data_IF_321013528747
#
_entry.id   IF_321013528747
#
_cell.length_a   1.000
_cell.length_b   1.000
_cell.length_c   1.000
_cell.angle_alpha   90.00
_cell.angle_beta   90.00
_cell.angle_gamma   90.00
#
_symmetry.space_group_name_H-M   'P 1'
#
loop_
_entity.id
_entity.type
_entity.pdbx_description
1 polymer ?
#
# COMPACT_ATOMS: atom_id res chain seq x y z
N UNK A 1 9.70 -0.45 -18.29
CA UNK A 1 9.98 -0.54 -16.95
C UNK A 1 11.69 0.09 -16.36
N UNK A 2 12.03 0.41 -15.75
CA UNK A 2 13.42 1.22 -15.16
C UNK A 2 13.92 0.35 -13.73
N UNK A 3 15.21 0.16 -13.87
CA UNK A 3 15.87 0.06 -12.32
C UNK A 3 15.61 0.95 -11.77
N UNK A 4 14.98 0.72 -9.96
CA UNK A 4 14.89 1.83 -9.65
C UNK A 4 14.62 1.12 -7.85
N UNK A 5 15.59 2.20 -7.20
CA UNK A 5 15.18 1.87 -5.53
C UNK A 5 13.98 2.43 -4.92
N UNK A 6 13.44 1.05 -4.70
CA UNK A 6 12.19 1.12 -3.83
C UNK A 6 11.99 2.03 -2.71
N UNK A 7 12.92 2.00 -1.45
CA UNK A 7 13.11 3.05 -0.50
C UNK A 7 12.84 4.39 -1.16
N UNK A 8 13.76 4.72 -2.10
CA UNK A 8 13.26 6.12 -2.41
C UNK A 8 11.90 6.82 -3.12
N UNK A 9 11.46 5.89 -3.96
CA UNK A 9 9.97 5.99 -4.36
C UNK A 9 9.06 5.78 -2.68
N UNK A 10 9.40 4.90 -2.11
CA UNK A 10 8.51 4.85 -1.08
C UNK A 10 8.33 6.22 0.23
N UNK A 11 9.68 6.58 0.45
CA UNK A 11 9.92 7.63 0.92
C UNK A 11 9.13 8.85 0.84
N UNK A 12 9.50 8.92 -0.92
CA UNK A 12 8.76 10.39 -1.04
C UNK A 12 7.44 10.51 -1.40
N UNK A 13 7.07 9.40 -1.65
CA UNK A 13 5.36 9.11 -1.51
C UNK A 13 4.71 9.35 -0.04
N UNK A 14 5.76 8.80 0.86
CA UNK A 14 4.74 9.22 2.12
C UNK A 14 5.23 10.55 2.84
N UNK A 15 6.17 11.64 2.11
CA UNK A 15 6.84 12.99 2.38
C UNK A 15 5.35 13.62 1.68
N UNK A 16 5.01 13.20 0.48
CA UNK A 16 4.03 13.86 -0.32
C UNK A 16 2.49 13.76 0.52
N UNK A 17 2.68 12.62 1.12
CA UNK A 17 1.16 12.79 2.51
C UNK A 17 1.42 13.47 3.63
N UNK A 18 2.62 13.98 3.87
CA UNK A 18 2.62 14.88 5.09
C UNK A 18 1.84 15.05 5.75
N UNK A 19 1.18 16.36 4.88
CA UNK A 19 0.66 16.94 5.18
C UNK A 19 -0.85 16.69 5.79
N UNK A 20 -1.06 16.24 4.99
CA UNK A 20 -2.66 15.02 4.65
C UNK A 20 -2.70 14.03 6.16
N UNK A 21 -1.71 13.67 6.71
CA UNK A 21 -1.32 12.63 7.66
C UNK A 21 -1.60 13.31 9.07
N UNK A 22 -0.79 14.47 8.60
CA UNK A 22 -0.99 15.92 9.85
C UNK A 22 -2.45 16.09 10.35
N UNK A 23 -3.22 16.97 9.48
CA UNK A 23 -4.31 17.04 9.37
C UNK A 23 -5.44 15.90 10.11
N UNK A 24 -5.03 14.95 9.70
CA UNK A 24 -6.04 13.27 10.24
C UNK A 24 -5.42 12.94 11.18
N UNK A 25 -4.18 14.08 12.01
CA UNK A 25 -3.81 13.36 13.53
C UNK A 25 -3.52 11.90 13.36
N UNK A 26 -2.56 11.37 12.24
CA UNK A 26 -1.76 10.29 11.84
C UNK A 26 -0.60 10.71 11.87
N UNK A 27 0.50 9.80 12.97
CA UNK A 27 1.55 9.38 13.15
C UNK A 27 1.79 8.59 12.13
N UNK A 28 2.86 8.17 10.83
CA UNK A 28 3.14 6.59 10.65
C UNK A 28 4.19 6.30 11.62
N UNK A 29 3.91 4.54 11.63
CA UNK A 29 5.20 4.21 12.66
C UNK A 29 5.66 3.78 10.64
N UNK A 30 7.18 3.40 10.28
CA UNK A 30 7.75 4.12 9.37
C UNK A 30 9.26 3.23 9.18
N UNK A 31 9.03 1.90 9.05
CA UNK A 31 10.30 1.13 9.14
C UNK A 31 10.41 0.60 7.92
N UNK A 32 11.86 1.62 7.40
CA UNK A 32 12.31 1.00 5.68
C UNK A 32 13.97 0.74 5.48
N UNK A 33 14.16 -0.49 5.36
CA UNK A 33 15.57 -1.18 5.48
C UNK A 33 16.61 -0.25 5.18
N UNK A 34 17.63 0.08 5.64
CA UNK A 34 18.98 0.66 4.90
C UNK A 34 19.22 -0.04 3.71
N UNK A 35 19.19 -1.30 3.43
CA UNK A 35 19.57 -1.98 2.19
C UNK A 35 18.69 -1.42 1.51
N UNK A 36 19.77 -1.42 0.46
CA UNK A 36 19.21 -0.54 -1.17
C UNK A 36 17.61 -1.81 -1.94
N UNK A 37 17.03 -1.26 -2.03
CA UNK A 37 16.14 -2.39 -2.74
C UNK A 37 16.01 -1.71 -4.04
N UNK A 38 16.75 -2.75 -4.81
CA UNK A 38 16.39 -2.60 -6.33
C UNK A 38 15.01 -3.26 -7.01
N UNK A 39 14.50 -2.64 -7.58
CA UNK A 39 13.38 -3.68 -8.37
C UNK A 39 13.44 -2.98 -9.92
N UNK A 40 12.93 -3.50 -11.17
CA UNK A 40 12.55 -3.25 -12.56
C UNK A 40 10.88 -3.52 -12.71
N UNK A 41 10.65 -1.70 -12.67
CA UNK A 41 9.07 -1.09 -12.24
C UNK A 41 9.28 0.47 -13.01
N UNK A 42 7.93 0.37 -13.07
CA UNK A 42 7.69 1.79 -13.92
C UNK A 42 7.31 2.58 -12.22
N UNK A 43 7.69 3.77 -12.58
CA UNK A 43 8.32 4.35 -11.72
C UNK A 43 6.90 5.49 -10.93
N UNK A 44 6.23 5.53 -12.02
CA UNK A 44 4.62 6.76 -12.40
C UNK A 44 3.79 5.57 -11.56
N UNK A 45 3.48 4.42 -11.80
CA UNK A 45 2.72 3.46 -11.90
C UNK A 45 2.93 2.85 -10.13
N UNK A 46 4.23 3.33 -9.68
CA UNK A 46 4.65 2.47 -8.33
C UNK A 46 4.46 3.72 -7.18
N UNK A 47 4.43 5.12 -7.56
CA UNK A 47 3.66 5.80 -6.87
C UNK A 47 2.31 6.04 -6.57
N UNK A 48 1.34 5.76 -7.97
CA UNK A 48 -0.11 5.61 -7.69
C UNK A 48 -0.57 4.50 -7.30
N UNK A 49 0.18 2.85 -6.68
CA UNK A 49 -0.14 2.47 -5.90
C UNK A 49 0.18 2.98 -4.21
N UNK A 50 1.46 3.34 -4.24
CA UNK A 50 1.43 3.60 -3.03
C UNK A 50 0.49 5.10 -2.67
N UNK A 51 0.27 5.92 -2.92
CA UNK A 51 -0.31 7.26 -2.99
C UNK A 51 -2.36 6.69 -2.82
N UNK A 52 -2.21 5.28 -3.81
CA UNK A 52 -3.64 5.14 -3.43
C UNK A 52 -3.57 4.18 -1.78
N UNK A 53 -2.37 3.59 -1.60
CA UNK A 53 -2.72 2.65 -0.02
C UNK A 53 -2.85 3.54 0.88
N UNK A 54 -1.68 4.81 0.83
CA UNK A 54 -1.93 5.63 1.91
C UNK A 54 -3.36 6.44 2.08
N UNK A 55 -3.61 6.71 1.00
CA UNK A 55 -4.92 7.51 0.90
C UNK A 55 -6.52 6.06 1.33
N UNK A 56 -6.32 5.10 0.69
CA UNK A 56 -6.94 3.96 1.40
C UNK A 56 -6.77 3.79 3.47
N UNK A 57 -5.39 3.95 3.74
CA UNK A 57 -5.71 4.06 5.08
C UNK A 57 -6.01 5.42 6.03
N UNK A 58 -6.19 6.16 5.02
CA UNK A 58 -6.25 7.69 5.87
C UNK A 58 -7.58 7.45 5.74
N UNK A 59 -8.25 6.83 4.56
CA UNK A 59 -10.30 6.75 4.56
C UNK A 59 -10.53 5.63 5.68
N UNK A 60 -10.25 4.75 5.97
CA UNK A 60 -10.67 3.49 6.61
C UNK A 60 -9.61 3.01 7.82
N UNK A 61 -8.87 3.39 8.43
CA UNK A 61 -8.04 3.16 9.35
C UNK A 61 -8.87 3.64 10.63
N UNK A 62 -8.48 3.08 11.94
CA UNK A 62 -8.50 3.67 13.08
C UNK A 62 -8.07 4.84 13.62
N UNK A 63 -7.16 5.72 12.49
CA UNK A 63 -6.54 6.62 12.99
C UNK A 63 -4.76 5.98 13.12
N UNK A 64 -4.48 4.89 12.86
CA UNK A 64 -3.07 4.82 12.51
C UNK A 64 -2.62 3.93 11.36
N UNK A 65 -1.34 3.83 10.80
CA UNK A 65 -0.65 3.57 9.60
C UNK A 65 0.90 3.24 9.58
N UNK A 66 0.90 1.73 9.35
CA UNK A 66 2.35 1.29 9.55
C UNK A 66 2.71 1.08 8.04
N UNK A 67 3.96 1.22 7.70
CA UNK A 67 4.74 1.01 6.35
C UNK A 67 5.61 0.53 6.55
N UNK A 68 6.34 -0.40 6.24
CA UNK A 68 7.46 -1.63 6.19
C UNK A 68 8.21 -1.67 4.52
N UNK A 69 9.06 -1.42 4.55
CA UNK A 69 10.04 -2.22 3.53
C UNK A 69 11.22 -2.72 3.90
N UNK A 70 10.76 -4.31 3.87
CA UNK A 70 11.78 -5.56 4.33
C UNK A 70 13.38 -5.38 3.50
N UNK A 71 14.31 -6.28 4.05
CA UNK A 71 15.20 -6.52 3.30
C UNK A 71 15.41 -7.02 2.00
N UNK A 72 14.18 -8.16 2.07
CA UNK A 72 13.93 -8.77 0.71
C UNK A 72 13.09 -8.12 0.14
N UNK A 73 12.98 -7.23 0.29
CA UNK A 73 11.95 -6.13 -0.46
C UNK A 73 10.47 -6.04 -0.41
N UNK A 74 9.52 -6.94 0.39
CA UNK A 74 8.37 -7.14 0.75
C UNK A 74 7.72 -5.85 1.28
N UNK A 75 6.92 -5.36 0.87
CA UNK A 75 6.26 -3.95 0.89
C UNK A 75 5.00 -4.52 1.88
N UNK A 76 4.97 -3.84 3.27
CA UNK A 76 3.82 -3.98 3.95
C UNK A 76 3.11 -2.52 4.45
N UNK A 77 1.86 -2.05 3.98
CA UNK A 77 1.04 -1.21 4.67
C UNK A 77 0.21 -1.93 5.80
N UNK A 78 0.21 -1.06 6.85
CA UNK A 78 -1.07 -2.02 7.89
C UNK A 78 -1.37 -1.12 8.90
N UNK A 79 -3.09 -1.00 9.15
CA UNK A 79 -3.35 -0.42 9.68
C UNK A 79 -4.76 -1.10 10.67
N UNK A 80 -5.08 -0.51 11.67
CA UNK A 80 -6.30 -0.69 12.31
C UNK A 80 -7.43 -0.54 11.77
N UNK A 81 -8.45 -1.12 11.43
CA UNK A 81 -9.61 -1.22 10.75
C UNK A 81 -10.50 -2.29 11.37
N UNK A 82 -11.45 -1.44 12.40
CA UNK A 82 -12.31 -2.37 13.47
C UNK A 82 -13.78 -3.03 12.84
N UNK A 83 -14.21 -1.93 11.99
CA UNK A 83 -15.14 -2.27 10.92
C UNK A 83 -15.09 -2.89 9.84
N UNK A 84 -13.67 -3.73 9.65
CA UNK A 84 -13.70 -4.26 8.69
C UNK A 84 -13.91 -5.65 8.91
N UNK A 85 -15.02 -6.16 8.03
CA UNK A 85 -14.59 -7.67 7.76
C UNK A 85 -14.15 -8.86 6.94
N UNK A 86 -14.09 -10.19 7.59
CA UNK A 86 -13.61 -10.93 6.89
C UNK A 86 -13.94 -10.94 5.03
N UNK A 87 -15.19 -10.86 4.93
CA UNK A 87 -16.15 -10.80 3.58
C UNK A 87 -15.60 -9.60 2.80
N UNK A 88 -15.34 -8.43 3.36
CA UNK A 88 -14.72 -6.97 3.26
C UNK A 88 -13.05 -7.50 2.82
N UNK A 89 -12.38 -8.14 3.52
CA UNK A 89 -10.92 -8.44 2.87
C UNK A 89 -10.71 -8.96 2.07
N UNK A 90 -11.83 -9.82 1.23
CA UNK A 90 -11.78 -10.80 0.41
C UNK A 90 -12.42 -10.33 -1.06
N UNK A 91 -12.90 -8.97 -0.63
CA UNK A 91 -13.24 -8.13 -1.69
C UNK A 91 -12.53 -6.87 -1.98
N UNK A 92 -11.72 -6.41 -1.04
CA UNK A 92 -10.71 -5.15 -1.15
C UNK A 92 -10.51 -5.14 -2.69
N UNK A 93 -9.54 -5.98 -3.40
CA UNK A 93 -9.32 -5.85 -4.71
C UNK A 93 -10.54 -5.63 -5.87
N UNK A 94 -11.76 -5.64 -5.58
CA UNK A 94 -12.44 -5.73 -6.47
C UNK A 94 -13.51 -5.06 -7.10
N UNK A 95 -13.17 -4.38 -8.47
CA UNK A 95 -13.41 -3.27 -8.79
C UNK A 95 -15.28 -2.88 -8.47
N UNK A 96 -15.02 -1.64 -7.93
CA UNK A 96 -16.13 -0.69 -7.82
C UNK A 96 -16.11 -1.26 -5.80
N UNK A 97 -15.82 -2.36 -5.35
CA UNK A 97 -16.38 -2.79 -4.05
C UNK A 97 -15.98 -1.60 -3.03
N UNK A 98 -16.63 -1.13 -1.67
CA UNK A 98 -16.43 -0.04 -1.57
C UNK A 98 -17.08 -0.99 0.52
N UNK A 99 -16.32 -0.93 1.41
CA UNK A 99 -16.98 -1.10 2.63
C UNK A 99 -17.99 0.09 2.91
N UNK A 100 -19.01 -0.57 3.38
CA UNK A 100 -20.09 0.39 3.85
C UNK A 100 -20.18 1.37 4.29
N UNK A 101 -19.50 1.54 5.48
CA UNK A 101 -18.82 2.94 5.97
C UNK A 101 -17.84 3.70 5.28
N UNK A 102 -17.92 3.35 3.99
CA UNK A 102 -16.59 4.06 3.09
C UNK A 102 -16.74 5.21 2.54
N UNK A 103 -16.87 6.35 2.79
CA UNK A 103 -17.15 8.01 2.56
C UNK A 103 -16.38 7.95 1.04
N UNK A 104 -17.25 8.47 -0.18
CA UNK A 104 -16.90 9.09 -1.39
C UNK A 104 -16.19 8.14 -2.06
N UNK A 105 -15.69 7.25 -1.96
CA UNK A 105 -14.70 6.36 -2.57
C UNK A 105 -15.50 5.61 -3.39
N UNK A 106 -14.66 5.71 -4.73
CA UNK A 106 -15.25 4.97 -5.93
C UNK A 106 -14.84 3.35 -6.09
N UNK A 107 -14.37 2.92 -5.16
CA UNK A 107 -13.79 1.60 -5.02
C UNK A 107 -12.84 0.96 -6.53
N UNK A 108 -12.11 2.05 -6.88
CA UNK A 108 -11.18 1.77 -7.74
C UNK A 108 -9.74 1.31 -7.23
N UNK A 109 -9.42 2.43 -5.92
CA UNK A 109 -7.97 2.65 -5.60
C UNK A 109 -7.46 1.17 -5.27
N UNK A 110 -8.11 -0.02 -4.75
CA UNK A 110 -7.34 -0.91 -4.70
C UNK A 110 -6.99 -1.79 -6.23
N UNK A 111 -8.08 -1.97 -6.61
CA UNK A 111 -8.08 -2.68 -7.69
C UNK A 111 -7.68 -2.20 -9.16
N UNK A 112 -7.23 -0.73 -8.76
CA UNK A 112 -6.25 -0.14 -10.29
C UNK A 112 -4.71 -0.55 -9.47
N UNK A 113 -4.53 -0.65 -8.26
CA UNK A 113 -3.07 -0.82 -7.53
C UNK A 113 -2.90 -2.57 -7.82
N UNK A 114 -3.85 -3.47 -8.00
CA UNK A 114 -3.47 -4.83 -8.54
C UNK A 114 -3.31 -4.81 -9.52
N UNK A 115 -4.17 -4.25 -10.26
CA UNK A 115 -4.17 -4.12 -12.01
C UNK A 115 -2.27 -3.83 -12.14
N UNK A 116 -1.92 -2.92 -11.56
CA UNK A 116 -0.64 -2.00 -11.90
C UNK A 116 0.52 -3.04 -11.07
N UNK A 117 0.35 -2.88 -9.91
CA UNK A 117 1.25 -4.40 -9.20
C UNK A 117 1.93 -5.71 -10.62
N UNK A 118 0.37 -6.12 -10.43
CA UNK A 118 0.72 -7.24 -11.48
C UNK A 118 1.15 -6.94 -12.99
N UNK A 119 0.98 -5.90 -13.96
CA UNK A 119 1.83 -5.47 -14.90
C UNK A 119 3.71 -5.49 -14.80
N UNK A 120 3.57 -5.00 -13.67
CA UNK A 120 4.95 -5.24 -12.83
C UNK A 120 5.64 -6.69 -12.45
N UNK A 121 4.70 -7.54 -12.89
CA UNK A 121 5.26 -9.22 -12.94
C UNK A 121 4.90 -9.07 -11.08
N UNK A 122 4.46 -8.22 -9.92
CA UNK A 122 4.51 -8.85 -8.42
C UNK A 122 2.42 -9.02 -8.18
N UNK A 123 3.10 -8.76 -6.90
CA UNK A 123 1.55 -9.75 -6.54
C UNK A 123 1.16 -8.68 -5.18
N UNK A 124 0.16 -8.44 -4.84
CA UNK A 124 -0.08 -7.88 -3.84
C UNK A 124 -1.56 -8.58 -3.13
N UNK A 125 -1.39 -8.59 -1.82
CA UNK A 125 -2.43 -9.45 -1.08
C UNK A 125 -2.85 -8.78 0.28
N UNK A 126 -4.28 -9.54 0.83
CA UNK A 126 -4.44 -8.59 1.87
C UNK A 126 -5.06 -9.34 2.87
N UNK A 127 -3.92 -9.14 3.88
CA UNK A 127 -4.94 -10.13 5.50
C UNK A 127 -5.46 -9.31 6.66
N UNK A 128 -6.16 -10.17 7.42
CA UNK A 128 -7.11 -9.58 8.50
C UNK A 128 -6.93 -10.21 9.42
N UNK A 129 -6.28 -9.75 10.48
CA UNK A 129 -5.85 -10.39 11.76
C UNK A 129 -6.04 -9.52 13.06
N UNK A 130 -6.35 -10.04 13.99
CA UNK A 130 -6.59 -9.05 14.93
C UNK A 130 -6.82 -7.89 15.19
N UNK A 131 -8.08 -7.23 14.32
CA UNK A 131 -8.57 -6.10 13.38
C UNK A 131 -7.65 -5.31 13.10
N UNK A 132 -6.16 -5.63 12.16
CA UNK A 132 -5.40 -5.13 11.86
C UNK A 132 -5.31 -5.54 10.44
N UNK A 133 -5.38 -4.60 9.27
CA UNK A 133 -5.54 -5.22 8.11
C UNK A 133 -3.95 -4.97 7.53
N UNK A 134 -3.72 -5.65 6.74
CA UNK A 134 -2.42 -5.94 6.54
C UNK A 134 -2.41 -6.04 4.62
N UNK A 135 -2.13 -5.27 3.80
CA UNK A 135 -1.36 -5.40 2.58
C UNK A 135 -0.31 -5.36 2.66
N UNK A 136 0.28 -6.53 1.41
CA UNK A 136 1.74 -6.82 1.22
C UNK A 136 1.91 -6.78 -0.34
N UNK A 137 2.87 -6.31 -0.48
CA UNK A 137 3.45 -6.14 -2.07
C UNK A 137 4.92 -6.86 -1.93
N UNK A 138 4.64 -7.55 -3.26
CA UNK A 138 5.95 -8.03 -3.65
C UNK A 138 5.91 -7.90 -5.22
N UNK A 139 7.65 -7.80 -5.33
CA UNK A 139 7.81 -7.40 -6.81
C UNK A 139 9.06 -8.19 -7.26
N UNK A 140 9.30 -8.49 -7.96
CA UNK A 140 10.08 -9.75 -8.70
C UNK A 140 11.88 -9.50 -8.60
N UNK A 141 12.07 -10.15 -7.79
CA UNK A 141 13.92 -9.73 -7.60
C UNK A 141 14.36 -9.63 -9.35
N UNK A 142 15.13 -8.42 -9.05
CA UNK A 142 16.29 -8.25 -10.52
C UNK A 142 17.03 -9.36 -10.58
N UNK A 143 17.68 -9.54 -9.76
CA UNK A 143 19.15 -10.34 -9.58
C UNK A 143 18.96 -11.53 -10.72
N UNK A 144 17.68 -12.24 -11.19
CA UNK A 144 17.72 -12.81 -12.06
C UNK A 144 17.62 -12.45 -13.38
N UNK A 145 18.25 -11.70 -13.88
CA UNK A 145 18.61 -10.76 -15.04
C UNK A 145 19.80 -10.97 -15.61
#
# INVERSE_FOLDING_TARGET
>A
MERVAINGVLEESILGFYATLQEKNIIPNICITEKKVIRKINHSALVRVFSNLINNAIKYSDGDLSITLTDVGKIIFSNTASDLSEVDVKRLFDRFYTVENARKSTGLGLSISRILIEQMNGTISAQYENRQLYICIQLPDVSDE
#
